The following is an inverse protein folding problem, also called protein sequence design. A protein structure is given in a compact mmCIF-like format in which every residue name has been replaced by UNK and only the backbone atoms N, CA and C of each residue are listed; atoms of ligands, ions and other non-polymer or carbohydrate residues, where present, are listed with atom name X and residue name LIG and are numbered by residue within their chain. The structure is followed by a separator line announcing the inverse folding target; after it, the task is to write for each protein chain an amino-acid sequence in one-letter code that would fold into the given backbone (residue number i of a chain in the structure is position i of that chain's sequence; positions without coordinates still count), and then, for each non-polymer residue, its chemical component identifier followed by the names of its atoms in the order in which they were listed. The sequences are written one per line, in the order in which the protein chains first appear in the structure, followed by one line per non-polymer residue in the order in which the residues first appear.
data_IF_868616810503
#
_entry.id   IF_868616810503
#
_cell.length_a   1.000
_cell.length_b   1.000
_cell.length_c   1.000
_cell.angle_alpha   90.00
_cell.angle_beta   90.00
_cell.angle_gamma   90.00
#
_symmetry.space_group_name_H-M   'P 1'
#
loop_
_entity.id
_entity.type
_entity.pdbx_description
1 polymer ?
#
# COMPACT_ATOMS: atom_id res chain seq x y z
N UNK A 1 -20.50 -10.69 3.44
CA UNK A 1 -20.47 -10.47 5.03
C UNK A 1 -20.46 -12.38 5.59
N UNK A 2 -20.56 -12.48 6.49
CA UNK A 2 -20.51 -13.86 7.00
C UNK A 2 -21.81 -14.25 7.53
N UNK A 3 -22.76 -15.58 6.95
CA UNK A 3 -23.92 -15.81 6.67
C UNK A 3 -24.49 -16.23 8.46
N UNK A 4 -23.68 -16.32 9.27
CA UNK A 4 -23.52 -17.29 10.41
C UNK A 4 -23.25 -15.75 11.33
N UNK A 5 -22.49 -14.45 10.84
CA UNK A 5 -22.44 -13.48 12.35
C UNK A 5 -22.71 -12.39 11.16
N UNK A 6 -24.19 -11.78 11.85
CA UNK A 6 -24.38 -10.48 11.20
C UNK A 6 -23.54 -9.38 11.28
N UNK A 7 -23.14 -8.76 10.59
CA UNK A 7 -22.18 -7.43 10.30
C UNK A 7 -20.56 -7.83 10.43
N UNK A 8 -20.42 -9.29 10.39
CA UNK A 8 -19.18 -9.80 9.67
C UNK A 8 -18.38 -9.20 8.69
N UNK A 9 -17.66 -8.80 8.43
CA UNK A 9 -17.10 -8.80 6.62
C UNK A 9 -15.53 -9.17 6.94
N UNK A 10 -15.58 -10.20 6.10
CA UNK A 10 -13.97 -10.89 6.28
C UNK A 10 -13.09 -10.52 4.59
N UNK A 11 -12.44 -9.89 4.70
CA UNK A 11 -10.68 -9.48 3.20
C UNK A 11 -11.35 -11.06 2.49
N UNK A 12 -12.40 -11.12 1.57
CA UNK A 12 -12.06 -12.49 1.09
C UNK A 12 -11.52 -12.11 -0.28
N UNK A 13 -11.80 -10.76 -0.63
CA UNK A 13 -10.33 -10.81 -1.96
C UNK A 13 -9.09 -10.68 -1.73
N UNK A 14 -8.35 -10.20 -0.69
CA UNK A 14 -7.26 -10.35 -0.15
C UNK A 14 -6.93 -11.78 0.62
N UNK A 15 -7.87 -12.63 0.62
CA UNK A 15 -7.51 -14.02 1.12
C UNK A 15 -7.64 -14.91 0.03
N UNK A 16 -7.95 -15.06 -1.28
CA UNK A 16 -8.27 -15.23 -2.77
C UNK A 16 -7.01 -14.95 -3.47
N UNK A 17 -6.20 -13.68 -3.28
CA UNK A 17 -5.18 -13.42 -3.70
C UNK A 17 -3.60 -13.84 -3.12
N UNK A 18 -4.01 -14.01 -1.89
CA UNK A 18 -2.76 -15.09 -0.58
C UNK A 18 -2.86 -16.44 -1.22
N UNK A 19 -3.79 -16.81 -1.90
CA UNK A 19 -4.19 -18.26 -2.05
C UNK A 19 -3.47 -18.43 -3.16
N UNK A 20 -3.61 -17.31 -4.09
CA UNK A 20 -2.93 -17.77 -5.49
C UNK A 20 -1.35 -17.08 -5.38
N UNK A 21 -1.06 -16.72 -4.09
CA UNK A 21 0.69 -16.40 -4.01
C UNK A 21 1.14 -17.79 -3.58
N UNK A 22 0.33 -18.00 -2.60
CA UNK A 22 0.60 -19.53 -2.11
C UNK A 22 0.69 -20.32 -3.36
N UNK A 23 0.19 -20.50 -4.68
CA UNK A 23 0.35 -21.43 -5.18
C UNK A 23 1.77 -21.23 -6.42
N UNK A 24 1.99 -20.10 -6.32
CA UNK A 24 2.98 -19.49 -7.72
C UNK A 24 4.40 -19.68 -6.49
N UNK A 25 4.44 -19.52 -4.98
CA UNK A 25 5.25 -20.30 -4.40
C UNK A 25 5.46 -21.59 -4.50
N UNK A 26 4.08 -22.00 -3.98
CA UNK A 26 4.86 -23.93 -4.63
C UNK A 26 5.02 -24.24 -6.07
N UNK A 27 5.10 -23.81 -7.22
CA UNK A 27 5.38 -22.98 -8.43
C UNK A 27 6.77 -23.10 -8.41
N UNK A 28 7.31 -22.56 -7.93
CA UNK A 28 9.07 -22.02 -8.29
C UNK A 28 9.67 -22.83 -8.01
N UNK A 29 9.40 -24.51 -6.64
CA UNK A 29 9.74 -25.53 -6.19
C UNK A 29 9.69 -26.19 -7.56
N UNK A 30 8.85 -26.31 -8.36
CA UNK A 30 8.57 -27.54 -9.56
C UNK A 30 9.75 -27.23 -10.39
N UNK A 31 8.95 -24.98 -11.16
CA UNK A 31 10.28 -25.16 -11.78
C UNK A 31 11.91 -24.83 -11.87
N UNK A 32 12.03 -25.25 -10.39
CA UNK A 32 13.30 -24.98 -10.16
C UNK A 32 14.14 -26.70 -10.27
N UNK A 33 13.31 -27.65 -9.50
CA UNK A 33 13.24 -29.33 -9.73
C UNK A 33 13.53 -29.52 -11.20
N UNK A 34 12.44 -29.21 -12.19
CA UNK A 34 12.87 -29.39 -13.80
C UNK A 34 13.75 -28.69 -14.08
N UNK A 35 14.23 -27.80 -13.90
CA UNK A 35 15.15 -26.66 -14.50
C UNK A 35 16.71 -27.83 -14.09
N UNK A 36 17.09 -28.34 -13.00
CA UNK A 36 18.05 -28.49 -12.41
C UNK A 36 17.86 -30.34 -12.95
N UNK A 37 17.01 -30.89 -13.25
CA UNK A 37 16.78 -32.38 -13.71
C UNK A 37 17.51 -32.34 -15.29
N UNK A 38 17.49 -31.16 -15.81
CA UNK A 38 18.18 -31.65 -17.10
C UNK A 38 19.43 -31.47 -17.61
N UNK A 39 19.79 -31.90 -18.43
CA UNK A 39 21.42 -32.61 -19.00
C UNK A 39 21.85 -31.73 -19.84
N UNK A 40 22.92 -30.45 -19.65
CA UNK A 40 23.69 -29.77 -20.35
C UNK A 40 22.44 -28.93 -21.65
N UNK A 41 22.51 -28.70 -22.79
CA UNK A 41 21.85 -28.66 -23.81
C UNK A 41 20.31 -28.83 -23.41
N UNK A 42 20.01 -30.24 -23.25
CA UNK A 42 18.77 -30.86 -23.08
C UNK A 42 17.76 -31.04 -22.03
N UNK A 43 16.72 -30.10 -22.04
CA UNK A 43 16.05 -30.24 -20.81
C UNK A 43 14.60 -30.89 -21.41
N UNK A 44 14.29 -32.45 -21.10
CA UNK A 44 12.60 -33.15 -21.00
C UNK A 44 11.67 -32.32 -20.59
N UNK A 45 12.20 -31.50 -19.49
CA UNK A 45 10.68 -31.44 -18.26
C UNK A 45 10.64 -29.69 -19.05
N UNK A 46 10.82 -28.86 -19.84
CA UNK A 46 10.62 -27.84 -20.50
C UNK A 46 8.90 -27.55 -20.65
N UNK A 47 8.15 -28.70 -21.30
CA UNK A 47 6.81 -28.88 -21.29
C UNK A 47 5.99 -28.33 -19.94
N UNK A 48 6.14 -29.12 -18.32
CA UNK A 48 5.84 -28.77 -17.09
C UNK A 48 6.61 -27.46 -16.69
N UNK A 49 7.63 -27.06 -16.83
CA UNK A 49 7.79 -25.64 -16.86
C UNK A 49 7.37 -24.80 -17.73
N UNK A 50 6.89 -24.47 -19.17
CA UNK A 50 6.35 -23.54 -19.88
C UNK A 50 4.46 -23.95 -19.20
N UNK A 51 4.14 -25.05 -19.09
CA UNK A 51 2.71 -24.98 -18.35
C UNK A 51 2.65 -24.38 -17.14
N UNK A 52 3.60 -24.66 -15.84
CA UNK A 52 3.65 -24.42 -14.83
C UNK A 52 3.58 -22.57 -15.19
N UNK A 53 4.62 -21.71 -15.52
CA UNK A 53 4.56 -20.26 -15.85
C UNK A 53 3.72 -20.08 -16.43
N UNK A 54 3.16 -20.31 -17.67
CA UNK A 54 2.02 -19.57 -18.22
C UNK A 54 1.04 -19.70 -17.23
N UNK A 55 0.32 -20.81 -16.71
CA UNK A 55 -0.96 -20.91 -15.41
C UNK A 55 -0.81 -20.14 -14.57
N UNK A 56 0.56 -19.80 -14.03
CA UNK A 56 0.54 -19.20 -12.72
C UNK A 56 0.84 -17.62 -13.54
N UNK A 57 1.19 -17.95 -14.38
CA UNK A 57 1.19 -15.85 -14.97
C UNK A 57 -0.09 -15.40 -15.16
N UNK A 58 -1.22 -16.52 -15.45
CA UNK A 58 -2.55 -16.05 -15.78
C UNK A 58 -3.57 -16.05 -14.51
N UNK A 59 -2.98 -16.30 -13.53
CA UNK A 59 -3.38 -16.29 -12.05
C UNK A 59 -3.34 -15.55 -11.84
N UNK A 60 -1.60 -14.83 -11.69
CA UNK A 60 -1.46 -13.65 -10.93
C UNK A 60 -1.94 -12.45 -11.98
N UNK A 61 -2.60 -12.26 -13.02
CA UNK A 61 -2.80 -11.13 -13.83
C UNK A 61 -4.09 -11.25 -13.27
N UNK A 62 -5.22 -12.49 -13.34
CA UNK A 62 -6.75 -12.32 -12.57
C UNK A 62 -6.68 -12.22 -11.16
N UNK A 63 -5.91 -12.43 -10.14
CA UNK A 63 -5.72 -12.04 -9.23
C UNK A 63 -5.31 -10.78 -8.89
N UNK A 64 -4.49 -9.98 -9.57
CA UNK A 64 -3.89 -8.32 -9.39
C UNK A 64 -5.09 -7.91 -9.92
N UNK A 65 -5.72 -7.97 -11.35
CA UNK A 65 -7.27 -7.25 -11.60
C UNK A 65 -8.30 -7.58 -10.53
N UNK A 66 -8.62 -8.62 -9.96
CA UNK A 66 -9.84 -8.71 -9.09
C UNK A 66 -8.77 -8.06 -7.54
N UNK A 67 -7.94 -7.94 -7.03
CA UNK A 67 -7.78 -7.38 -6.10
C UNK A 67 -7.82 -5.52 -6.37
N UNK A 68 -7.77 -4.96 -7.62
CA UNK A 68 -7.55 -3.56 -7.71
C UNK A 68 -9.39 -3.56 -8.03
N UNK A 69 -10.00 -4.11 -8.70
CA UNK A 69 -11.21 -3.69 -9.26
C UNK A 69 -12.22 -3.56 -8.00
N UNK A 70 -12.03 -5.13 -7.28
CA UNK A 70 -13.10 -5.64 -6.05
C UNK A 70 -12.91 -5.32 -4.67
N UNK A 71 -11.36 -4.37 -4.27
CA UNK A 71 -10.83 -4.15 -3.52
C UNK A 71 -10.40 -2.98 -3.39
N UNK A 72 -9.15 -2.57 -4.26
CA UNK A 72 -8.23 -1.39 -4.23
C UNK A 72 -9.27 -0.01 -4.68
N UNK A 73 -10.06 -0.38 -6.09
CA UNK A 73 -10.75 0.85 -6.62
C UNK A 73 -12.13 1.39 -5.98
N UNK A 74 -12.56 0.72 -5.02
CA UNK A 74 -13.53 1.28 -3.94
C UNK A 74 -13.11 1.49 -2.56
N UNK A 75 -11.96 1.58 -1.94
CA UNK A 75 -11.15 1.97 -0.88
C UNK A 75 -11.65 3.64 -0.71
N UNK A 76 -12.21 4.18 0.34
CA UNK A 76 -12.50 5.59 0.45
C UNK A 76 -11.97 5.65 2.41
N UNK A 77 -11.37 6.76 2.39
CA UNK A 77 -10.92 6.99 3.75
C UNK A 77 -11.33 7.44 4.52
N UNK A 78 -11.63 7.54 5.66
CA UNK A 78 -12.00 7.83 7.09
C UNK A 78 -12.01 9.50 7.12
N UNK A 79 -12.38 10.58 6.60
CA UNK A 79 -10.93 11.76 6.91
C UNK A 79 -11.37 12.23 8.04
N UNK A 80 -12.48 12.46 8.69
CA UNK A 80 -12.82 12.69 10.14
C UNK A 80 -11.84 11.83 11.02
N UNK A 81 -11.33 10.42 10.85
CA UNK A 81 -11.18 9.51 12.15
C UNK A 81 -9.62 10.08 11.81
N UNK A 82 -9.04 9.71 11.08
CA UNK A 82 -7.59 9.93 10.11
C UNK A 82 -7.34 10.91 10.38
N UNK A 83 -7.71 12.12 10.72
CA UNK A 83 -7.38 13.78 10.87
C UNK A 83 -7.07 13.68 12.60
N UNK A 84 -8.14 13.01 13.49
CA UNK A 84 -8.54 12.81 14.48
C UNK A 84 -7.51 12.21 14.98
N UNK A 85 -7.12 11.00 14.40
CA UNK A 85 -5.61 10.03 14.59
C UNK A 85 -4.55 11.04 14.86
N UNK A 86 -4.35 11.76 13.55
CA UNK A 86 -3.02 12.22 13.40
C UNK A 86 -2.60 13.43 14.47
N UNK A 87 -4.00 14.67 14.76
CA UNK A 87 -3.94 15.59 15.82
C UNK A 87 -3.66 14.81 17.22
N UNK A 88 -4.71 13.61 17.34
CA UNK A 88 -3.97 13.36 18.82
C UNK A 88 -2.61 12.33 18.90
N UNK A 89 -1.83 12.07 17.87
CA UNK A 89 -0.61 11.55 17.72
C UNK A 89 0.58 12.19 18.22
N UNK A 90 1.15 12.00 19.22
CA UNK A 90 2.63 12.45 20.31
C UNK A 90 3.71 12.64 18.94
N UNK A 91 3.28 11.24 18.09
CA UNK A 91 4.66 11.76 16.99
C UNK A 91 4.28 12.66 16.05
N UNK A 92 3.49 13.77 15.92
CA UNK A 92 3.86 14.90 14.92
C UNK A 92 4.70 15.68 15.77
N UNK A 93 5.03 15.89 17.35
CA UNK A 93 5.98 16.45 17.55
C UNK A 93 7.47 16.66 17.21
N UNK A 94 7.79 15.25 16.72
CA UNK A 94 8.76 15.35 15.58
C UNK A 94 8.95 16.56 14.58
N UNK A 95 7.84 16.62 13.46
CA UNK A 95 7.85 17.47 12.48
C UNK A 95 8.16 18.96 13.45
N UNK A 96 7.60 19.70 14.55
CA UNK A 96 8.05 20.71 15.22
C UNK A 96 9.33 21.07 15.60
N UNK A 97 10.11 19.96 15.85
CA UNK A 97 11.54 20.41 16.72
C UNK A 97 12.49 20.59 15.55
N UNK A 98 12.60 20.83 14.34
CA UNK A 98 13.42 22.34 13.82
C UNK A 98 13.59 23.32 14.11
N UNK A 99 11.86 23.70 14.58
CA UNK A 99 11.24 25.06 15.37
C UNK A 99 11.45 25.30 16.22
N UNK A 100 11.13 24.04 16.82
CA UNK A 100 11.03 24.49 18.67
C UNK A 100 12.08 24.09 19.45
N UNK A 101 13.13 23.17 18.74
CA UNK A 101 14.40 22.14 19.35
C UNK A 101 13.88 21.25 20.57
N UNK A 102 14.64 19.97 20.44
CA UNK A 102 14.40 19.16 21.06
C UNK A 102 14.31 18.86 22.33
N UNK A 103 14.98 19.81 23.15
CA UNK A 103 14.02 20.20 24.41
C UNK A 103 12.90 20.50 24.44
N UNK A 104 12.34 21.46 23.91
CA UNK A 104 10.44 21.29 24.25
C UNK A 104 9.85 20.62 23.69
N UNK A 105 10.35 19.68 22.55
CA UNK A 105 9.78 19.08 21.63
C UNK A 105 9.09 17.94 22.69
N UNK A 106 10.51 17.72 23.83
CA UNK A 106 10.60 16.50 24.34
C UNK A 106 9.64 17.16 25.54
N UNK A 107 9.43 17.97 26.11
CA UNK A 107 8.44 18.55 26.97
C UNK A 107 7.13 18.37 27.02
N UNK A 108 6.71 19.12 25.47
CA UNK A 108 5.42 18.43 24.93
C UNK A 108 4.81 17.68 24.98
N UNK A 109 6.03 16.58 24.08
CA UNK A 109 5.57 15.02 24.15
C UNK A 109 4.96 14.57 25.36
N UNK A 110 5.62 14.92 26.84
CA UNK A 110 5.53 14.24 28.00
C UNK A 110 4.08 15.25 28.83
N UNK A 111 4.02 16.33 28.53
CA UNK A 111 2.85 16.97 28.65
C UNK A 111 1.56 16.15 27.95
N UNK A 112 1.55 16.24 26.76
CA UNK A 112 0.71 15.85 25.69
C UNK A 112 0.04 14.21 26.12
N UNK A 113 1.31 13.55 26.77
CA UNK A 113 0.61 12.25 27.21
C UNK A 113 0.18 11.96 28.71
N UNK A 114 0.64 13.34 29.70
CA UNK A 114 -0.20 13.07 30.91
C UNK A 114 -1.48 14.19 30.44
N UNK A 115 -1.78 15.27 29.87
CA UNK A 115 -2.66 16.05 30.19
C UNK A 115 -3.70 15.41 28.72
N UNK A 116 -3.64 14.96 27.75
CA UNK A 116 -4.91 14.49 26.26
C UNK A 116 -4.54 15.47 25.73
N UNK A 117 -3.91 16.87 26.15
CA UNK A 117 -4.01 18.19 25.14
C UNK A 117 -3.35 17.50 24.01
N UNK A 118 -4.02 18.04 22.50
CA UNK A 118 -3.29 18.06 21.48
C UNK A 118 -1.75 18.63 21.35
N UNK A 119 -0.65 18.42 20.53
CA UNK A 119 0.51 19.09 20.26
C UNK A 119 0.76 20.29 19.84
N UNK A 120 -0.66 20.53 18.86
CA UNK A 120 -0.39 21.43 18.31
C UNK A 120 -1.01 23.01 19.15
N UNK A 121 -2.12 22.60 20.26
CA UNK A 121 -2.49 23.18 20.82
C UNK A 121 -1.08 23.61 22.13
N UNK A 122 -0.67 22.71 22.44
CA UNK A 122 0.35 23.19 24.02
C UNK A 122 1.30 23.71 23.46
N UNK A 123 1.66 23.76 22.09
CA UNK A 123 2.53 24.88 21.24
C UNK A 123 1.79 26.39 21.35
N UNK A 124 0.60 26.47 20.75
CA UNK A 124 0.54 27.74 20.46
C UNK A 124 0.23 27.90 21.97
N UNK A 125 -0.39 27.89 22.97
CA UNK A 125 -0.06 27.93 24.03
C UNK A 125 0.71 28.42 25.22
N UNK A 126 2.03 28.11 24.94
CA UNK A 126 3.31 28.44 25.40
C UNK A 126 4.25 29.57 24.33
N UNK A 127 2.96 29.80 23.27
CA UNK A 127 3.64 31.26 21.94
C UNK A 127 4.57 30.87 21.58
N UNK A 128 5.31 29.26 21.73
CA UNK A 128 6.23 28.86 20.67
C UNK A 128 6.58 29.15 19.23
N UNK A 129 4.88 29.14 18.80
CA UNK A 129 4.51 29.35 17.27
C UNK A 129 3.20 29.52 17.75
N UNK A 130 2.97 30.49 16.23
CA UNK A 130 1.14 30.75 15.68
C UNK A 130 0.92 29.99 15.40
N UNK A 131 -0.41 29.68 15.91
CA UNK A 131 -1.67 28.97 14.85
C UNK A 131 -1.61 28.77 13.91
N UNK A 132 -1.36 29.17 13.29
CA UNK A 132 -1.01 29.32 11.48
C UNK A 132 0.04 28.50 11.04
N UNK A 133 1.42 28.65 11.53
CA UNK A 133 2.91 28.35 11.74
C UNK A 133 2.66 27.00 12.09
N UNK A 134 1.70 26.36 13.08
CA UNK A 134 1.58 24.93 13.45
C UNK A 134 0.23 24.34 12.35
N UNK A 135 -0.58 24.90 11.97
CA UNK A 135 -1.20 24.32 10.90
C UNK A 135 -0.64 23.85 9.55
N UNK A 136 0.65 25.52 9.30
CA UNK A 136 1.23 25.01 8.14
C UNK A 136 2.28 23.67 8.13
N UNK A 137 2.80 23.50 9.33
CA UNK A 137 3.93 23.08 9.51
C UNK A 137 3.33 21.47 9.63
N UNK A 138 2.17 21.04 10.22
CA UNK A 138 1.52 19.52 10.77
C UNK A 138 0.45 19.15 9.94
N UNK A 139 0.24 20.07 8.37
CA UNK A 139 -0.82 19.53 7.31
C UNK A 139 -0.35 18.63 6.92
N UNK A 140 -1.26 17.60 6.27
CA UNK A 140 -0.80 16.02 6.02
C UNK A 140 0.40 16.20 4.80
N UNK A 141 0.18 17.67 3.81
CA UNK A 141 1.29 17.49 2.83
C UNK A 141 2.50 17.27 3.38
N UNK A 142 3.09 17.83 4.38
CA UNK A 142 3.87 18.41 4.64
C UNK A 142 4.59 16.90 5.82
N UNK A 143 3.63 16.14 6.33
CA UNK A 143 3.70 15.62 7.24
C UNK A 143 4.07 14.14 6.40
N UNK A 144 3.39 13.64 5.33
CA UNK A 144 3.50 12.28 4.54
C UNK A 144 4.51 12.23 3.65
N UNK A 145 5.90 14.07 3.48
CA UNK A 145 6.40 14.06 2.45
C UNK A 145 5.73 13.96 0.70
N UNK A 146 4.90 13.69 0.70
CA UNK A 146 4.25 13.60 -0.77
C UNK A 146 4.59 14.12 -1.64
N UNK A 147 4.80 15.92 -1.38
CA UNK A 147 5.68 16.63 -2.85
C UNK A 147 6.81 16.32 -2.68
N UNK A 148 7.86 15.85 -1.91
CA UNK A 148 8.70 15.15 -2.59
C UNK A 148 8.79 14.01 -3.14
N UNK A 149 8.08 13.20 -3.40
CA UNK A 149 7.92 11.85 -3.84
C UNK A 149 6.95 12.09 -5.43
N UNK A 150 6.07 13.14 -5.52
CA UNK A 150 5.40 13.43 -6.53
C UNK A 150 6.26 13.75 -7.57
N UNK A 151 7.50 14.52 -7.57
CA UNK A 151 8.60 14.64 -8.66
C UNK A 151 9.52 13.98 -8.61
N UNK A 152 9.36 12.79 -7.99
CA UNK A 152 10.53 11.49 -8.34
C UNK A 152 9.92 10.43 -9.17
N UNK A 153 8.55 10.20 -9.17
CA UNK A 153 8.24 9.28 -9.90
C UNK A 153 7.26 9.64 -10.62
N UNK A 154 7.08 9.47 -11.84
CA UNK A 154 5.95 9.52 -12.95
C UNK A 154 4.97 8.88 -12.84
N UNK A 155 3.90 9.74 -12.13
CA UNK A 155 2.24 8.42 -11.74
C UNK A 155 1.99 8.09 -13.22
N UNK A 156 2.23 7.52 -13.67
CA UNK A 156 0.69 6.47 -14.75
C UNK A 156 -0.34 7.27 -14.40
N UNK A 157 -1.07 7.80 -15.38
CA UNK A 157 -2.29 8.21 -15.24
C UNK A 157 -3.56 7.53 -15.63
N UNK A 158 -4.60 7.61 -14.86
CA UNK A 158 -5.75 6.86 -14.93
C UNK A 158 -5.97 6.02 -16.66
N UNK A 159 -5.64 7.19 -17.57
CA UNK A 159 -5.62 7.11 -18.64
C UNK A 159 -4.92 6.18 -19.40
N UNK A 160 -3.64 6.45 -19.22
CA UNK A 160 -2.60 5.51 -19.54
C UNK A 160 -2.22 4.16 -19.01
N UNK A 161 -3.10 3.63 -17.53
CA UNK A 161 -3.24 2.63 -17.05
C UNK A 161 -4.04 1.50 -17.88
N UNK A 162 -5.60 2.44 -18.31
CA UNK A 162 -6.57 1.88 -18.79
C UNK A 162 -5.85 1.35 -20.38
N UNK A 163 -5.23 2.29 -21.53
CA UNK A 163 -4.56 2.31 -22.54
C UNK A 163 -3.78 1.02 -22.49
N UNK A 164 -3.31 0.91 -21.62
CA UNK A 164 -2.42 -1.03 -21.47
C UNK A 164 -2.88 -1.68 -20.89
N UNK A 165 -4.03 -1.76 -20.32
CA UNK A 165 -5.20 -2.83 -19.48
C UNK A 165 -5.91 -3.18 -21.35
N UNK A 166 -6.41 -2.09 -21.91
CA UNK A 166 -6.86 -2.25 -23.62
C UNK A 166 -5.90 -3.01 -24.82
N UNK A 167 -4.55 -3.09 -24.26
CA UNK A 167 -3.79 -3.41 -24.74
C UNK A 167 -3.71 -4.95 -24.80
N UNK A 168 -3.23 -5.22 -23.35
CA UNK A 168 -3.11 -7.09 -23.21
C UNK A 168 -4.58 -7.44 -23.15
N UNK A 169 -5.75 -7.33 -23.11
CA UNK A 169 -6.80 -7.60 -23.11
C UNK A 169 -6.91 -8.03 -24.66
N UNK A 170 -6.32 -7.08 -25.76
CA UNK A 170 -6.03 -7.72 -26.71
C UNK A 170 -5.37 -8.88 -27.42
N UNK A 171 -4.27 -8.99 -26.71
CA UNK A 171 -2.76 -9.84 -26.80
C UNK A 171 -3.46 -11.39 -26.40
N UNK A 172 -4.25 -11.36 -25.28
CA UNK A 172 -4.55 -12.43 -24.99
C UNK A 172 -5.45 -13.21 -25.41
N UNK A 173 -6.60 -12.51 -26.85
CA UNK A 173 -7.41 -12.97 -27.72
C UNK A 173 -7.34 -13.42 -28.82
N UNK A 174 -6.04 -13.33 -29.15
CA UNK A 174 -5.00 -13.31 -30.45
C UNK A 174 -3.93 -14.99 -30.21
N UNK A 175 -3.47 -15.26 -29.13
CA UNK A 175 -2.95 -16.66 -29.04
C UNK A 175 -3.66 -17.77 -28.56
N UNK A 176 -4.98 -17.49 -28.59
CA UNK A 176 -6.15 -19.09 -28.41
C UNK A 176 -7.08 -19.10 -29.64
N UNK A 177 -6.74 -18.59 -30.82
CA UNK A 177 -7.57 -19.00 -32.10
C UNK A 177 -6.76 -19.66 -33.31
#
# INVERSE_FOLDING_TARGET
GSSIMPGKVNPVIPEAVNQVAFVIAGADVTISMASEAGQLQLNAFEPVMLHTLMQNSAWLRRAARTLRVNCIDGITANEELLESRVSSSVGVVTALTPYIGYSEASKLAKEALNTKATIADLVVERGLLSREEVTSILSPERLSGIQAVTSAIPIITQAQAMALEDSLDRADLRDFS
#
